data_IF_106987247664
#
_entry.id   IF_106987247664
#
_cell.length_a   1.000
_cell.length_b   1.000
_cell.length_c   1.000
_cell.angle_alpha   90.00
_cell.angle_beta   90.00
_cell.angle_gamma   90.00
#
_symmetry.space_group_name_H-M   'P 1'
#
loop_
_entity.id
_entity.type
_entity.pdbx_description
1 polymer ?
#
# COMPACT_ATOMS: atom_id res chain seq x y z
N UNK A 1 -35.87 5.29 -6.06
CA UNK A 1 -36.42 4.10 -6.16
C UNK A 1 -35.80 3.10 -7.33
N UNK A 2 -34.63 3.05 -6.56
CA UNK A 2 -33.62 2.39 -7.80
C UNK A 2 -32.96 1.24 -6.37
N UNK A 3 -34.28 -0.19 -6.10
CA UNK A 3 -33.50 -0.81 -5.05
C UNK A 3 -33.82 -2.35 -5.60
N UNK A 4 -33.91 -2.50 -6.76
CA UNK A 4 -34.04 -3.92 -7.12
C UNK A 4 -33.91 -4.05 -9.04
N UNK A 5 -32.81 -3.46 -9.16
CA UNK A 5 -32.37 -3.46 -10.55
C UNK A 5 -30.34 -4.32 -10.23
N UNK A 6 -29.94 -4.74 -9.10
CA UNK A 6 -29.15 -5.72 -8.50
C UNK A 6 -28.90 -6.53 -9.18
N UNK A 7 -30.00 -7.38 -8.48
CA UNK A 7 -29.76 -8.92 -8.87
C UNK A 7 -29.99 -9.31 -9.92
N UNK A 8 -30.16 -8.48 -11.17
CA UNK A 8 -30.75 -8.63 -12.00
C UNK A 8 -29.64 -8.38 -12.99
N UNK A 9 -28.66 -7.74 -12.61
CA UNK A 9 -27.10 -7.59 -13.47
C UNK A 9 -26.02 -9.04 -13.59
N UNK A 10 -26.31 -9.25 -12.10
CA UNK A 10 -25.28 -10.42 -11.72
C UNK A 10 -26.08 -11.55 -12.17
N UNK A 11 -27.30 -11.81 -12.28
CA UNK A 11 -27.91 -12.82 -13.21
C UNK A 11 -27.62 -13.01 -14.46
N UNK A 12 -26.80 -11.70 -15.11
CA UNK A 12 -26.81 -11.68 -16.87
C UNK A 12 -26.28 -12.07 -17.49
N UNK A 13 -24.87 -11.27 -16.43
CA UNK A 13 -23.31 -12.02 -16.68
C UNK A 13 -23.37 -13.78 -16.79
N UNK A 14 -24.29 -14.47 -16.21
CA UNK A 14 -24.12 -15.74 -16.45
C UNK A 14 -25.47 -16.00 -17.35
N UNK A 15 -25.08 -15.34 -18.47
CA UNK A 15 -25.91 -16.00 -19.80
C UNK A 15 -25.12 -16.79 -20.69
N UNK A 16 -26.22 -17.66 -21.21
CA UNK A 16 -25.39 -19.07 -21.57
C UNK A 16 -24.55 -19.02 -22.16
N UNK A 17 -24.06 -18.21 -23.59
CA UNK A 17 -23.17 -18.33 -24.71
C UNK A 17 -21.67 -17.98 -23.98
N UNK A 18 -21.71 -17.24 -23.14
CA UNK A 18 -20.57 -16.78 -22.52
C UNK A 18 -20.14 -18.38 -21.48
N UNK A 19 -20.69 -18.72 -20.76
CA UNK A 19 -20.76 -20.14 -20.48
C UNK A 19 -20.50 -21.12 -21.31
N UNK A 20 -20.73 -21.34 -22.80
CA UNK A 20 -20.44 -22.29 -23.42
C UNK A 20 -18.63 -22.31 -24.28
N UNK A 21 -18.30 -20.72 -24.02
CA UNK A 21 -16.61 -20.91 -24.63
C UNK A 21 -16.08 -21.01 -23.33
N UNK A 22 -16.23 -20.45 -22.11
CA UNK A 22 -15.51 -21.27 -20.71
C UNK A 22 -15.45 -22.78 -20.66
N UNK A 23 -16.87 -23.54 -20.76
CA UNK A 23 -17.15 -25.06 -20.49
C UNK A 23 -16.14 -25.58 -20.53
N UNK A 24 -15.31 -25.15 -22.23
CA UNK A 24 -14.27 -25.58 -22.61
C UNK A 24 -13.01 -25.99 -21.86
N UNK A 25 -12.66 -24.67 -21.21
CA UNK A 25 -11.41 -24.49 -20.49
C UNK A 25 -11.74 -25.28 -18.73
N UNK A 26 -13.16 -25.16 -18.30
CA UNK A 26 -13.66 -25.00 -16.83
C UNK A 26 -13.86 -26.76 -16.40
N UNK A 27 -14.12 -27.63 -17.42
CA UNK A 27 -14.13 -29.37 -17.34
C UNK A 27 -13.32 -29.47 -16.16
N UNK A 28 -11.53 -29.12 -16.27
CA UNK A 28 -10.24 -29.65 -15.61
C UNK A 28 -9.76 -28.90 -14.58
N UNK A 29 -10.46 -28.08 -14.46
CA UNK A 29 -9.76 -27.09 -13.15
C UNK A 29 -10.97 -27.21 -11.71
N UNK A 30 -10.21 -26.37 -10.89
CA UNK A 30 -11.40 -26.23 -9.45
C UNK A 30 -11.23 -24.92 -9.13
N UNK A 31 -12.72 -24.33 -8.87
CA UNK A 31 -13.29 -23.53 -8.37
C UNK A 31 -13.63 -23.32 -7.14
N UNK A 32 -12.99 -22.17 -6.04
CA UNK A 32 -13.23 -21.57 -4.76
C UNK A 32 -14.12 -20.57 -5.12
N UNK A 33 -14.94 -20.09 -4.32
CA UNK A 33 -15.57 -18.66 -4.04
C UNK A 33 -14.96 -18.13 -2.38
N UNK A 34 -15.28 -17.54 -2.31
CA UNK A 34 -15.36 -16.25 -1.28
C UNK A 34 -15.95 -15.04 -1.34
N UNK A 35 -16.76 -14.40 -0.33
CA UNK A 35 -17.49 -13.77 0.10
C UNK A 35 -17.49 -12.92 1.50
N UNK A 36 -16.68 -11.79 1.04
CA UNK A 36 -15.89 -10.73 2.85
C UNK A 36 -17.28 -9.85 2.91
N UNK A 37 -17.97 -9.50 4.47
CA UNK A 37 -18.37 -8.62 4.48
C UNK A 37 -17.18 -7.82 5.63
N UNK A 38 -17.02 -6.75 5.37
CA UNK A 38 -17.01 -5.53 6.11
C UNK A 38 -17.43 -4.84 6.68
N UNK A 39 -17.23 -4.22 8.01
CA UNK A 39 -17.50 -3.37 9.09
C UNK A 39 -16.33 -2.27 9.86
N UNK A 40 -16.25 -1.22 8.99
CA UNK A 40 -15.35 -0.16 9.65
C UNK A 40 -16.12 0.80 10.53
N UNK A 41 -15.84 0.84 11.65
CA UNK A 41 -16.13 2.37 12.29
C UNK A 41 -15.40 3.00 13.10
N UNK A 42 -14.97 4.69 12.81
CA UNK A 42 -14.69 5.59 13.04
C UNK A 42 -14.65 6.03 14.38
N UNK A 43 -14.01 6.34 15.50
CA UNK A 43 -14.22 6.76 16.76
C UNK A 43 -14.78 8.47 16.54
N UNK A 44 -14.30 8.85 15.64
CA UNK A 44 -14.08 10.10 15.49
C UNK A 44 -14.78 10.93 14.27
N UNK A 45 -15.76 12.01 13.74
CA UNK A 45 -16.33 12.22 12.53
C UNK A 45 -15.35 12.20 11.63
N UNK A 46 -15.11 12.13 10.23
CA UNK A 46 -14.02 12.72 9.34
C UNK A 46 -14.11 14.07 9.55
N UNK A 47 -12.96 14.41 9.15
CA UNK A 47 -12.50 16.10 9.35
C UNK A 47 -13.44 16.74 8.09
N UNK A 48 -13.91 16.16 7.18
CA UNK A 48 -14.22 16.85 6.14
C UNK A 48 -15.86 16.52 5.57
N UNK A 49 -16.25 15.68 6.62
CA UNK A 49 -17.84 15.16 6.44
C UNK A 49 -17.94 14.10 6.64
N UNK A 50 -16.81 12.97 6.69
CA UNK A 50 -16.95 11.53 6.20
C UNK A 50 -17.54 11.08 6.94
N UNK A 51 -18.28 9.57 6.77
CA UNK A 51 -18.81 8.79 7.42
C UNK A 51 -18.16 8.10 8.58
N UNK A 52 -18.67 7.77 10.03
CA UNK A 52 -18.06 7.57 11.05
C UNK A 52 -17.98 5.92 10.53
N UNK A 53 -18.92 5.32 9.92
CA UNK A 53 -19.60 3.84 9.50
C UNK A 53 -19.27 3.72 8.32
N UNK A 54 -18.95 2.47 7.85
CA UNK A 54 -18.59 1.84 6.23
C UNK A 54 -18.80 0.40 6.49
N UNK A 55 -19.77 -0.16 5.32
CA UNK A 55 -19.65 -1.42 5.05
C UNK A 55 -19.61 -2.10 3.86
N UNK A 56 -18.51 -2.77 3.44
CA UNK A 56 -17.89 -3.43 2.14
C UNK A 56 -18.47 -4.63 2.16
N UNK A 57 -19.04 -4.90 0.60
CA UNK A 57 -18.95 -6.34 0.24
C UNK A 57 -17.85 -6.70 -0.45
N UNK A 58 -17.25 -8.14 0.08
CA UNK A 58 -15.78 -8.35 -1.01
C UNK A 58 -16.69 -9.51 -1.57
N UNK A 59 -15.97 -9.84 -2.90
CA UNK A 59 -16.57 -10.91 -3.94
C UNK A 59 -15.24 -11.43 -4.78
N UNK A 60 -14.45 -12.50 -4.06
CA UNK A 60 -13.76 -13.22 -5.11
C UNK A 60 -13.98 -14.76 -5.77
N UNK A 61 -13.15 -14.79 -6.85
CA UNK A 61 -13.45 -16.45 -7.41
C UNK A 61 -12.17 -17.06 -7.47
N UNK A 62 -11.08 -18.11 -7.53
CA UNK A 62 -10.12 -18.47 -7.89
C UNK A 62 -10.75 -19.52 -9.32
N UNK A 63 -9.81 -19.52 -10.21
CA UNK A 63 -9.92 -21.49 -10.80
C UNK A 63 -8.23 -21.36 -10.65
N UNK A 64 -8.36 -22.46 -10.44
CA UNK A 64 -7.05 -23.35 -10.61
C UNK A 64 -7.04 -24.50 -11.40
N UNK A 65 -5.97 -24.94 -12.31
CA UNK A 65 -5.89 -26.08 -12.83
C UNK A 65 -4.31 -26.23 -13.03
N UNK A 66 -3.86 -27.77 -13.10
CA UNK A 66 -2.86 -28.29 -12.92
C UNK A 66 -2.58 -29.01 -15.01
N UNK A 67 -1.73 -29.00 -15.84
CA UNK A 67 -1.56 -29.86 -16.64
C UNK A 67 -0.10 -30.72 -16.54
N UNK A 68 -0.25 -31.33 -18.07
CA UNK A 68 1.72 -31.55 -18.16
C UNK A 68 2.35 -32.58 -16.62
N UNK A 69 1.50 -33.04 -16.12
CA UNK A 69 1.90 -33.77 -15.03
C UNK A 69 1.90 -32.77 -14.10
N UNK A 70 1.43 -31.52 -13.67
CA UNK A 70 1.73 -30.82 -12.86
C UNK A 70 3.15 -29.73 -13.19
N UNK A 71 3.72 -29.85 -14.42
CA UNK A 71 4.69 -29.23 -14.50
C UNK A 71 4.06 -27.27 -14.95
N UNK A 72 3.00 -27.05 -15.45
CA UNK A 72 2.19 -26.13 -16.05
C UNK A 72 1.07 -25.62 -15.28
N UNK A 73 0.76 -24.77 -14.18
CA UNK A 73 -0.15 -24.07 -13.33
C UNK A 73 -1.04 -23.16 -14.45
N UNK A 74 -2.18 -22.51 -14.12
CA UNK A 74 -2.87 -21.50 -14.04
C UNK A 74 -3.45 -21.31 -12.90
N UNK A 75 -3.57 -19.91 -12.48
CA UNK A 75 -4.54 -19.51 -11.73
C UNK A 75 -5.38 -18.49 -12.27
N UNK A 76 -6.67 -17.98 -12.12
CA UNK A 76 -7.40 -16.54 -12.64
C UNK A 76 -8.21 -16.18 -11.17
N UNK A 77 -7.83 -15.45 -10.65
CA UNK A 77 -8.46 -14.79 -9.36
C UNK A 77 -9.55 -13.38 -9.66
N UNK A 78 -10.29 -13.12 -10.31
CA UNK A 78 -10.91 -11.99 -10.15
C UNK A 78 -11.92 -11.81 -9.33
N UNK A 79 -11.61 -10.25 -8.86
CA UNK A 79 -12.06 -9.50 -7.39
C UNK A 79 -12.66 -8.49 -7.67
N UNK A 80 -14.14 -8.53 -6.79
CA UNK A 80 -14.76 -7.48 -7.34
C UNK A 80 -15.42 -6.77 -5.39
N UNK A 81 -14.88 -5.66 -5.30
CA UNK A 81 -15.18 -4.71 -3.95
C UNK A 81 -16.14 -3.98 -3.96
N UNK A 82 -17.46 -3.66 -3.35
CA UNK A 82 -18.85 -2.93 -3.43
C UNK A 82 -18.58 -2.18 -1.97
N UNK A 83 -18.29 -0.82 -1.64
CA UNK A 83 -18.14 -0.13 -0.58
C UNK A 83 -19.69 0.86 -0.45
N UNK A 84 -20.19 1.24 0.81
CA UNK A 84 -21.14 1.80 0.85
C UNK A 84 -20.93 3.78 1.05
N UNK A 85 -19.31 3.52 1.02
CA UNK A 85 -19.23 4.98 1.46
C UNK A 85 -18.22 5.95 0.49
N UNK A 86 -17.15 5.03 -0.13
CA UNK A 86 -16.65 5.66 -1.41
C UNK A 86 -16.59 5.04 -2.57
N UNK A 87 -16.53 5.68 -3.22
CA UNK A 87 -17.13 5.22 -4.54
C UNK A 87 -15.41 4.64 -5.62
N UNK A 88 -14.76 4.77 -5.21
CA UNK A 88 -13.34 4.68 -5.92
C UNK A 88 -12.69 3.23 -5.49
N UNK A 89 -13.09 2.98 -3.69
CA UNK A 89 -13.34 2.02 -2.81
C UNK A 89 -13.42 0.91 -3.88
N UNK A 90 -15.40 1.30 -4.45
CA UNK A 90 -16.03 0.29 -5.42
C UNK A 90 -15.28 -0.27 -6.63
N UNK A 91 -14.46 -0.95 -6.97
CA UNK A 91 -14.08 -1.39 -8.08
C UNK A 91 -14.27 -3.14 -8.49
N UNK A 92 -13.94 -3.63 -9.59
CA UNK A 92 -13.44 -4.48 -10.12
C UNK A 92 -12.26 -4.73 -10.61
N UNK A 93 -11.01 -5.91 -10.04
CA UNK A 93 -9.64 -6.32 -10.25
C UNK A 93 -9.68 -7.86 -10.54
N UNK A 94 -8.41 -7.73 -11.27
CA UNK A 94 -8.06 -9.26 -12.03
C UNK A 94 -6.87 -9.33 -11.03
N UNK A 95 -6.71 -9.78 -9.65
CA UNK A 95 -5.68 -9.47 -8.75
C UNK A 95 -4.44 -10.91 -9.35
N UNK A 96 -4.96 -11.54 -10.06
CA UNK A 96 -4.14 -12.66 -10.16
C UNK A 96 -4.89 -13.11 -11.69
N UNK A 97 -3.92 -13.46 -12.59
CA UNK A 97 -4.10 -14.38 -13.85
C UNK A 97 -2.68 -14.93 -13.92
N UNK A 98 -2.35 -15.39 -13.68
CA UNK A 98 -1.00 -16.28 -13.62
C UNK A 98 -0.60 -17.48 -14.22
N UNK A 99 0.25 -17.77 -15.49
CA UNK A 99 0.97 -19.35 -15.92
C UNK A 99 1.91 -19.33 -15.32
N UNK A 100 2.67 -20.78 -14.94
CA UNK A 100 3.83 -21.30 -14.41
C UNK A 100 3.99 -22.81 -15.31
N UNK A 101 5.15 -22.02 -15.59
CA UNK A 101 6.08 -23.41 -16.42
C UNK A 101 6.35 -23.79 -15.22
N UNK A 102 7.01 -25.18 -14.72
CA UNK A 102 8.70 -25.73 -14.49
C UNK A 102 9.08 -26.28 -14.56
N UNK A 103 10.24 -26.33 -15.12
CA UNK A 103 11.29 -26.78 -15.45
C UNK A 103 12.33 -27.56 -14.41
N UNK A 104 13.43 -28.62 -14.69
CA UNK A 104 14.36 -28.88 -14.08
C UNK A 104 15.15 -28.27 -13.18
N UNK A 105 15.41 -26.91 -13.63
CA UNK A 105 16.39 -25.98 -13.15
C UNK A 105 15.61 -24.75 -13.68
N UNK A 106 14.20 -24.60 -13.59
CA UNK A 106 14.43 -23.43 -14.27
C UNK A 106 12.68 -22.64 -14.01
N UNK A 107 12.12 -21.83 -13.43
CA UNK A 107 10.67 -21.72 -13.60
C UNK A 107 10.62 -20.01 -14.16
N UNK A 108 9.18 -20.50 -15.38
CA UNK A 108 8.51 -19.16 -15.81
C UNK A 108 7.30 -18.85 -15.72
N UNK A 109 7.01 -17.90 -14.72
CA UNK A 109 6.17 -16.93 -14.68
C UNK A 109 5.27 -16.03 -15.51
N UNK A 110 4.23 -16.36 -16.04
CA UNK A 110 3.81 -15.03 -17.28
C UNK A 110 2.44 -14.91 -16.67
N UNK A 111 1.74 -13.16 -16.73
CA UNK A 111 0.39 -13.12 -16.26
C UNK A 111 0.53 -11.64 -15.34
N UNK A 112 -0.73 -11.91 -14.77
CA UNK A 112 -0.45 -10.61 -13.61
C UNK A 112 -0.48 -11.48 -12.26
N UNK A 113 0.04 -10.90 -11.42
CA UNK A 113 0.58 -11.55 -9.77
C UNK A 113 1.02 -10.37 -9.00
N UNK A 114 0.97 -10.99 -7.42
CA UNK A 114 1.78 -10.01 -6.34
C UNK A 114 2.75 -10.84 -6.66
N UNK A 115 3.94 -10.14 -6.29
CA UNK A 115 5.42 -10.34 -5.66
C UNK A 115 5.40 -9.76 -4.39
N UNK A 116 6.28 -10.58 -3.85
CA UNK A 116 6.58 -9.89 -2.39
C UNK A 116 8.17 -10.42 -2.11
N UNK A 117 8.94 -9.15 -2.06
CA UNK A 117 10.51 -9.02 -1.04
C UNK A 117 10.53 -8.56 0.01
N UNK A 118 11.31 -8.67 0.84
CA UNK A 118 11.02 -8.53 2.41
C UNK A 118 11.54 -9.42 3.18
N UNK A 119 11.87 -9.29 4.48
CA UNK A 119 11.79 -10.15 5.77
C UNK A 119 11.32 -8.98 6.85
N UNK A 120 11.29 -7.73 7.28
CA UNK A 120 10.97 -6.92 7.94
C UNK A 120 9.25 -7.02 8.05
N UNK A 121 8.85 -6.38 9.03
CA UNK A 121 7.28 -6.99 9.38
C UNK A 121 7.03 -5.33 9.25
N UNK A 122 7.30 -3.85 9.50
CA UNK A 122 5.93 -2.66 9.65
C UNK A 122 6.68 -2.10 8.25
N UNK A 123 7.74 -2.22 7.53
CA UNK A 123 8.21 -1.75 6.34
C UNK A 123 8.87 -2.35 5.36
N UNK A 124 8.57 -2.78 4.09
CA UNK A 124 9.34 -3.72 3.68
C UNK A 124 10.27 -2.63 2.13
N UNK A 125 11.37 -2.12 2.53
CA UNK A 125 12.00 -1.25 1.82
C UNK A 125 11.94 -1.92 0.67
N UNK A 126 12.97 -3.54 0.15
CA UNK A 126 12.88 -3.94 -0.89
C UNK A 126 12.02 -3.96 -1.76
N UNK A 127 10.64 -3.90 -1.13
CA UNK A 127 9.32 -4.79 -2.06
C UNK A 127 9.32 -3.23 -3.10
N UNK A 128 9.34 -3.43 -4.51
CA UNK A 128 9.20 -2.53 -5.72
C UNK A 128 8.56 -2.99 -6.68
N UNK A 129 8.41 -4.11 -6.42
CA UNK A 129 7.52 -4.78 -8.17
C UNK A 129 6.40 -4.41 -8.42
N UNK A 130 5.17 -4.46 -7.14
CA UNK A 130 4.04 -3.94 -7.51
C UNK A 130 3.86 -3.03 -6.97
N UNK A 131 2.33 -2.12 -6.93
CA UNK A 131 1.99 -1.39 -6.92
C UNK A 131 1.20 -1.09 -5.61
N UNK A 132 0.96 -0.42 -4.60
CA UNK A 132 -0.22 -0.27 -3.68
C UNK A 132 -1.49 -0.13 -3.78
N UNK A 133 -2.19 -0.91 -2.96
CA UNK A 133 -3.90 -0.96 -3.44
C UNK A 133 -4.48 0.26 -1.99
N UNK A 134 -4.41 1.62 -2.01
CA UNK A 134 -4.42 1.84 -0.88
C UNK A 134 -5.65 2.76 -0.94
N UNK A 135 -6.59 2.07 -1.55
CA UNK A 135 -8.10 1.41 -1.58
C UNK A 135 -8.95 0.59 -1.05
N UNK A 136 -7.86 -0.35 -0.89
CA UNK A 136 -8.41 -1.93 -0.33
C UNK A 136 -7.67 -1.73 1.43
N UNK A 137 -6.43 -1.24 1.60
CA UNK A 137 -5.89 -1.52 2.35
C UNK A 137 -4.34 -0.94 2.63
N UNK A 138 -4.02 -0.99 3.31
CA UNK A 138 -1.93 -0.61 3.58
C UNK A 138 -1.15 -1.46 2.99
N UNK A 139 -1.56 -2.41 3.50
CA UNK A 139 -0.97 -3.74 3.17
C UNK A 139 -1.12 -4.26 1.95
N UNK A 140 -2.09 -4.07 1.21
CA UNK A 140 -3.04 -4.64 -0.14
C UNK A 140 -2.33 -4.04 -1.62
N UNK A 141 -1.98 -5.26 -2.15
CA UNK A 141 -1.10 -4.41 -3.24
C UNK A 141 -1.85 -4.75 -4.99
N UNK A 142 -1.48 -4.35 -5.89
CA UNK A 142 -2.00 -4.26 -7.21
C UNK A 142 -1.23 -5.10 -8.29
N UNK A 143 -1.77 -6.44 -8.76
CA UNK A 143 -1.16 -7.52 -9.27
C UNK A 143 -0.31 -7.04 -10.36
N UNK A 144 0.68 -7.47 -10.76
CA UNK A 144 1.86 -6.47 -11.91
C UNK A 144 1.75 -7.92 -12.96
N UNK A 145 1.58 -6.54 -13.81
CA UNK A 145 1.69 -7.65 -15.52
C UNK A 145 2.94 -8.10 -15.98
N UNK A 146 3.30 -9.06 -16.07
CA UNK A 146 5.21 -9.64 -15.97
C UNK A 146 5.10 -10.80 -16.79
N UNK A 147 6.36 -11.27 -17.33
CA UNK A 147 7.62 -12.16 -17.14
C UNK A 147 8.43 -12.10 -16.40
N UNK A 148 8.43 -13.11 -15.92
CA UNK A 148 9.33 -14.00 -14.64
C UNK A 148 10.27 -14.77 -15.02
N UNK A 149 11.55 -15.11 -15.19
CA UNK A 149 12.17 -16.17 -15.27
C UNK A 149 13.05 -16.44 -14.19
N UNK A 150 13.16 -17.47 -13.49
CA UNK A 150 13.52 -17.85 -12.07
C UNK A 150 14.69 -18.99 -12.69
N UNK A 151 16.21 -19.24 -12.08
CA UNK A 151 17.09 -20.29 -12.37
C UNK A 151 17.25 -20.32 -11.67
N UNK A 152 17.67 -21.98 -10.85
CA UNK A 152 17.94 -22.64 -10.01
C UNK A 152 19.26 -22.92 -10.36
N UNK A 153 20.29 -22.65 -9.21
CA UNK A 153 21.65 -23.19 -9.55
C UNK A 153 22.40 -23.50 -7.67
N UNK A 154 23.13 -23.91 -7.69
CA UNK A 154 24.24 -24.25 -6.79
C UNK A 154 24.92 -22.51 -6.35
N UNK A 155 24.24 -21.94 -6.70
CA UNK A 155 25.27 -20.53 -6.42
C UNK A 155 24.09 -19.61 -5.46
N UNK A 156 22.72 -20.34 -6.17
CA UNK A 156 21.29 -19.56 -5.66
C UNK A 156 20.53 -19.18 -6.83
N UNK A 157 19.84 -19.02 -6.23
CA UNK A 157 18.39 -18.46 -6.90
C UNK A 157 18.52 -17.17 -7.95
N UNK A 158 18.34 -17.08 -9.30
CA UNK A 158 18.11 -15.78 -9.97
C UNK A 158 16.93 -15.96 -10.87
N UNK A 159 16.35 -14.43 -10.73
CA UNK A 159 15.13 -14.20 -10.75
C UNK A 159 14.79 -13.01 -11.68
N UNK A 160 14.81 -12.81 -12.70
CA UNK A 160 14.57 -11.70 -13.82
C UNK A 160 13.28 -11.60 -14.61
N UNK A 161 12.58 -10.50 -14.13
CA UNK A 161 11.66 -9.68 -14.75
C UNK A 161 11.56 -8.53 -15.17
N UNK A 162 10.10 -8.83 -16.21
CA UNK A 162 10.33 -7.74 -17.24
C UNK A 162 8.77 -7.44 -16.76
N UNK A 163 8.70 -6.17 -16.71
CA UNK A 163 7.28 -5.87 -15.95
C UNK A 163 6.54 -4.91 -16.88
N UNK A 164 5.42 -5.30 -17.61
CA UNK A 164 4.83 -5.14 -18.83
C UNK A 164 3.62 -3.92 -18.49
N UNK A 165 4.03 -2.57 -18.91
CA UNK A 165 3.02 -1.74 -18.28
C UNK A 165 2.62 -1.51 -16.89
N UNK A 166 2.40 -0.36 -16.06
CA UNK A 166 2.79 0.46 -14.78
C UNK A 166 1.47 0.57 -14.59
N UNK A 167 1.02 0.04 -12.97
CA UNK A 167 -0.58 0.21 -12.49
C UNK A 167 -0.49 1.33 -11.89
N UNK A 168 -0.92 2.57 -12.06
CA UNK A 168 -1.38 3.65 -11.24
C UNK A 168 -1.55 3.48 -9.50
N UNK A 169 -1.19 3.73 -8.54
CA UNK A 169 -1.87 3.78 -7.39
C UNK A 169 -3.12 4.23 -7.06
N UNK A 170 -3.79 3.53 -6.64
CA UNK A 170 -5.14 3.65 -6.04
C UNK A 170 -5.52 4.74 -5.10
N UNK A 171 -5.75 5.24 -4.52
CA UNK A 171 -6.28 6.41 -4.01
C UNK A 171 -7.71 6.65 -3.37
N UNK A 172 -8.29 6.74 -2.31
CA UNK A 172 -9.74 6.83 -1.19
C UNK A 172 -9.75 8.22 -1.87
N UNK A 173 -11.24 7.77 -2.11
CA UNK A 173 -11.88 9.21 -2.93
C UNK A 173 -12.50 10.54 -2.03
N UNK A 174 -12.86 11.30 -2.10
CA UNK A 174 -13.10 12.55 -1.20
C UNK A 174 -14.09 12.15 -0.22
N UNK A 175 -14.89 11.05 -0.43
CA UNK A 175 -15.94 10.84 0.64
C UNK A 175 -15.38 9.66 1.63
N UNK A 176 -14.38 8.71 0.98
CA UNK A 176 -13.27 7.93 1.73
C UNK A 176 -12.87 8.51 3.33
N UNK A 177 -12.37 7.51 3.98
CA UNK A 177 -11.89 7.52 4.95
C UNK A 177 -10.03 7.18 5.20
N UNK A 178 -9.26 7.31 5.84
CA UNK A 178 -8.05 7.14 5.85
C UNK A 178 -7.32 7.76 4.65
N UNK A 179 -7.66 8.85 4.18
CA UNK A 179 -7.57 9.57 2.66
C UNK A 179 -6.47 10.78 3.53
N UNK A 180 -5.77 11.48 2.42
CA UNK A 180 -4.80 12.68 2.72
C UNK A 180 -5.96 13.90 2.64
N UNK A 181 -5.94 15.06 3.65
CA UNK A 181 -6.64 16.13 4.05
C UNK A 181 -7.27 16.41 2.83
N UNK A 182 -6.61 16.40 1.38
CA UNK A 182 -6.83 16.90 0.47
C UNK A 182 -6.74 15.36 -0.31
N UNK A 183 -7.87 15.48 -1.40
CA UNK A 183 -8.07 14.27 -2.30
C UNK A 183 -7.09 13.87 -3.22
N UNK A 184 -7.17 12.88 -3.80
CA UNK A 184 -6.25 12.99 -4.58
C UNK A 184 -6.80 12.34 -5.92
N UNK A 185 -6.63 13.11 -7.04
CA UNK A 185 -6.93 12.76 -8.48
C UNK A 185 -5.91 11.88 -9.53
N UNK A 186 -6.22 10.92 -9.24
CA UNK A 186 -5.69 9.52 -9.73
C UNK A 186 -5.87 9.85 -11.35
N UNK A 187 -7.16 9.99 -11.75
CA UNK A 187 -7.07 10.22 -13.41
C UNK A 187 -5.88 11.43 -14.23
N UNK A 188 -5.67 12.34 -12.94
CA UNK A 188 -5.04 13.70 -13.57
C UNK A 188 -3.28 13.10 -13.83
N UNK A 189 -2.74 11.56 -13.17
CA UNK A 189 -1.58 11.13 -12.66
C UNK A 189 -0.97 11.77 -13.99
N UNK A 190 0.64 11.97 -13.50
CA UNK A 190 1.78 12.86 -14.73
C UNK A 190 2.85 12.03 -14.53
N UNK A 191 3.56 11.75 -16.14
CA UNK A 191 4.43 10.75 -15.73
C UNK A 191 6.25 12.17 -15.93
N UNK A 192 7.19 11.66 -15.73
CA UNK A 192 8.38 11.80 -15.83
C UNK A 192 8.93 12.12 -17.52
N UNK A 193 9.87 13.00 -18.39
CA UNK A 193 9.76 12.85 -19.53
C UNK A 193 10.09 11.00 -20.09
N UNK A 194 11.43 10.85 -19.28
CA UNK A 194 11.86 9.48 -19.67
C UNK A 194 10.87 8.46 -19.29
N UNK A 195 9.33 8.98 -19.04
CA UNK A 195 8.78 7.26 -18.48
C UNK A 195 7.41 7.64 -18.31
N UNK A 196 6.54 6.55 -18.43
CA UNK A 196 5.24 6.63 -18.78
C UNK A 196 4.30 4.88 -18.61
N UNK A 197 2.91 4.96 -18.54
CA UNK A 197 2.27 4.29 -18.56
C UNK A 197 2.52 2.49 -19.01
N UNK A 198 2.96 3.16 -20.07
CA UNK A 198 3.04 1.62 -20.92
C UNK A 198 4.40 1.50 -20.98
N UNK A 199 5.34 1.78 -19.84
CA UNK A 199 6.51 1.32 -20.02
C UNK A 199 7.03 -0.08 -19.60
N UNK A 200 8.07 -0.53 -19.92
CA UNK A 200 8.44 -1.89 -19.78
C UNK A 200 9.86 -1.96 -18.23
N UNK A 201 9.23 -2.07 -17.19
CA UNK A 201 10.24 -1.91 -16.09
C UNK A 201 11.01 -3.10 -16.19
N UNK A 202 12.23 -3.32 -15.26
CA UNK A 202 12.92 -4.41 -15.12
C UNK A 202 13.90 -4.76 -13.68
N UNK A 203 13.43 -5.73 -13.28
CA UNK A 203 13.98 -6.03 -12.40
C UNK A 203 15.21 -7.75 -12.68
N UNK A 204 16.15 -6.99 -11.37
CA UNK A 204 16.95 -8.80 -10.97
C UNK A 204 16.88 -8.85 -9.31
N UNK A 205 16.38 -10.20 -9.20
CA UNK A 205 17.09 -10.52 -7.89
C UNK A 205 17.70 -11.41 -7.67
N UNK A 206 18.64 -11.63 -7.02
CA UNK A 206 20.11 -12.87 -6.25
C UNK A 206 19.24 -13.35 -5.04
N UNK A 207 19.45 -15.03 -4.97
CA UNK A 207 19.37 -15.17 -3.20
C UNK A 207 19.94 -16.20 -2.98
N UNK A 208 20.36 -16.77 -1.83
CA UNK A 208 20.83 -17.46 -1.54
C UNK A 208 21.11 -17.77 0.03
N UNK A 209 21.15 -19.02 0.27
CA UNK A 209 21.41 -19.51 1.63
C UNK A 209 23.26 -18.88 1.92
N UNK A 210 23.82 -18.19 2.32
CA UNK A 210 25.30 -18.48 2.76
C UNK A 210 26.08 -19.37 3.64
N UNK A 211 24.92 -19.97 4.63
CA UNK A 211 25.21 -20.71 5.81
C UNK A 211 23.64 -21.58 6.37
N UNK A 212 24.11 -22.36 7.11
CA UNK A 212 23.11 -23.10 7.74
C UNK A 212 21.87 -21.32 8.81
N UNK A 213 22.43 -20.41 8.81
CA UNK A 213 21.73 -19.75 9.32
C UNK A 213 21.72 -18.75 8.69
N UNK A 214 22.37 -18.10 7.58
CA UNK A 214 22.71 -16.54 7.07
C UNK A 214 21.65 -16.83 5.59
N UNK A 215 20.90 -15.94 5.21
CA UNK A 215 20.70 -16.12 3.99
C UNK A 215 20.36 -14.52 3.48
N UNK A 216 21.11 -14.32 2.52
CA UNK A 216 20.73 -13.13 1.64
C UNK A 216 19.96 -12.98 0.27
N UNK A 217 19.58 -11.75 0.36
CA UNK A 217 19.47 -11.17 -1.28
C UNK A 217 20.28 -10.29 -1.58
N UNK A 218 20.17 -9.96 -3.20
CA UNK A 218 20.27 -8.46 -4.32
C UNK A 218 19.68 -8.40 -4.63
N UNK A 219 19.08 -7.11 -5.29
CA UNK A 219 18.30 -6.62 -5.77
C UNK A 219 18.08 -5.71 -6.79
N UNK A 220 18.32 -5.68 -7.92
CA UNK A 220 18.06 -4.55 -8.83
C UNK A 220 16.78 -4.17 -9.05
N UNK A 221 16.37 -2.55 -9.55
CA UNK A 221 14.90 -2.30 -9.92
C UNK A 221 15.33 -1.23 -10.96
N UNK A 222 14.68 -0.97 -12.06
CA UNK A 222 14.98 -0.05 -12.85
C UNK A 222 13.52 0.26 -13.69
N UNK A 223 12.76 1.34 -13.70
CA UNK A 223 11.32 1.47 -14.06
C UNK A 223 10.28 2.44 -13.49
N UNK A 224 9.69 3.00 -13.55
CA UNK A 224 8.40 3.65 -12.98
C UNK A 224 8.89 3.62 -11.41
N UNK A 225 8.61 4.90 -10.93
CA UNK A 225 8.73 4.56 -9.53
C UNK A 225 7.21 4.37 -8.82
N UNK A 226 7.19 3.41 -7.84
CA UNK A 226 5.84 2.95 -7.16
C UNK A 226 5.59 4.21 -5.71
N UNK A 227 6.42 4.90 -5.75
CA UNK A 227 5.97 5.56 -4.40
C UNK A 227 6.33 7.24 -5.50
N UNK A 228 4.50 7.87 -5.80
CA UNK A 228 4.78 8.79 -6.51
C UNK A 228 4.30 10.21 -5.69
N UNK A 229 5.04 10.76 -6.26
CA UNK A 229 5.01 12.29 -5.43
C UNK A 229 4.03 13.27 -5.80
N UNK A 230 3.70 13.93 -4.82
CA UNK A 230 1.89 14.88 -5.15
C UNK A 230 2.61 16.15 -5.67
N UNK A 231 1.36 17.02 -6.91
CA UNK A 231 1.57 18.48 -6.93
C UNK A 231 0.15 19.04 -6.45
N UNK A 232 -0.39 19.89 -6.42
CA UNK A 232 -1.21 20.95 -6.06
C UNK A 232 -1.60 20.89 -7.47
N UNK A 233 -3.35 21.08 -7.74
CA UNK A 233 -3.82 20.64 -8.60
C UNK A 233 -4.24 22.51 -9.18
N UNK A 234 -3.90 22.89 -8.23
CA UNK A 234 -4.29 24.88 -8.39
C UNK A 234 -5.62 25.06 -8.52
N UNK A 235 -6.47 24.87 -8.20
CA UNK A 235 -8.06 24.72 -8.47
C UNK A 235 -7.98 24.81 -6.76
N UNK A 236 -8.70 26.49 -6.08
CA UNK A 236 -8.52 26.17 -4.68
C UNK A 236 -10.48 26.44 -5.03
N UNK A 237 -11.32 25.95 -5.89
CA UNK A 237 -12.80 25.67 -5.73
C UNK A 237 -13.20 24.23 -5.59
N UNK A 238 -12.09 23.58 -5.91
CA UNK A 238 -11.92 21.66 -5.86
C UNK A 238 -10.05 21.60 -5.83
N UNK A 239 -9.78 21.48 -4.61
CA UNK A 239 -8.50 21.34 -4.46
C UNK A 239 -8.31 20.27 -4.24
N UNK A 240 -7.26 19.57 -4.77
CA UNK A 240 -6.50 18.19 -4.86
C UNK A 240 -4.82 18.21 -5.20
N UNK A 241 -4.60 16.91 -5.04
CA UNK A 241 -3.16 16.55 -4.64
C UNK A 241 -3.58 15.98 -6.61
N UNK A 242 -2.52 15.64 -7.38
CA UNK A 242 -2.33 15.51 -8.80
C UNK A 242 -0.47 14.20 -8.54
N UNK A 243 -0.99 13.02 -8.90
CA UNK A 243 0.24 11.88 -8.06
C UNK A 243 1.45 12.13 -9.45
N UNK A 244 2.37 12.34 -8.99
CA UNK A 244 3.49 12.54 -10.42
C UNK A 244 4.40 11.30 -10.17
N UNK A 245 4.33 10.45 -11.19
CA UNK A 245 5.62 9.38 -11.71
C UNK A 245 7.12 9.64 -12.49
N UNK A 246 7.76 9.29 -11.74
CA UNK A 246 9.24 9.49 -12.73
C UNK A 246 9.80 7.99 -12.39
N UNK A 247 11.04 8.00 -13.19
CA UNK A 247 11.56 6.76 -13.34
C UNK A 247 12.65 6.73 -12.26
N UNK A 248 12.76 5.05 -11.64
CA UNK A 248 13.73 5.21 -10.15
C UNK A 248 14.84 3.84 -10.84
N UNK A 249 16.04 4.10 -10.20
CA UNK A 249 16.61 2.79 -10.20
C UNK A 249 17.21 2.78 -8.48
N UNK A 250 16.93 1.32 -8.12
CA UNK A 250 16.85 1.19 -7.03
C UNK A 250 17.59 -0.38 -6.78
N UNK A 251 19.01 -0.13 -6.04
CA UNK A 251 19.48 -1.68 -5.38
C UNK A 251 19.08 -1.60 -3.89
N UNK A 252 19.00 -3.19 -3.98
CA UNK A 252 18.43 -3.52 -2.81
C UNK A 252 19.35 -4.57 -1.77
N UNK A 253 19.40 -5.06 -0.81
CA UNK A 253 19.95 -5.80 0.11
C UNK A 253 19.39 -6.20 0.91
N UNK A 254 19.23 -7.37 1.00
CA UNK A 254 18.51 -8.38 2.36
C UNK A 254 19.15 -9.53 3.21
N UNK A 255 19.18 -8.99 4.21
CA UNK A 255 19.81 -10.22 5.10
C UNK A 255 18.90 -10.72 6.11
N UNK A 256 19.17 -12.10 6.37
CA UNK A 256 18.05 -12.57 7.28
C UNK A 256 19.21 -13.60 7.98
N UNK A 257 19.31 -13.78 9.82
CA UNK A 257 19.66 -14.71 10.46
C UNK A 257 18.69 -15.54 11.28
N UNK A 258 19.01 -16.78 11.72
CA UNK A 258 17.92 -17.30 11.92
C UNK A 258 18.84 -18.39 13.02
N UNK A 259 18.97 -18.32 14.57
CA UNK A 259 19.34 -19.25 15.17
C UNK A 259 18.39 -19.30 17.00
N UNK A 260 18.37 -20.60 16.78
CA UNK A 260 17.67 -21.16 18.51
C UNK A 260 16.59 -19.93 18.56
N UNK A 261 15.68 -19.47 17.79
CA UNK A 261 15.00 -18.51 17.90
C UNK A 261 14.74 -17.06 17.64
N UNK A 262 15.83 -17.22 17.74
CA UNK A 262 15.90 -15.23 17.33
C UNK A 262 16.42 -14.99 15.82
N UNK A 263 15.73 -14.37 15.33
CA UNK A 263 15.76 -13.77 13.91
C UNK A 263 16.04 -12.35 14.01
N UNK A 264 17.40 -12.17 13.08
CA UNK A 264 18.24 -10.60 12.94
C UNK A 264 18.13 -10.29 11.36
N UNK A 265 16.94 -9.18 10.57
CA UNK A 265 16.71 -9.29 9.92
C UNK A 265 17.35 -7.69 9.58
N UNK A 266 17.38 -7.32 8.06
CA UNK A 266 18.16 -6.21 7.83
C UNK A 266 17.92 -6.22 6.28
N UNK A 267 17.18 -5.26 5.99
CA UNK A 267 16.82 -4.91 4.59
C UNK A 267 17.22 -3.20 4.37
N UNK A 268 18.01 -3.11 3.29
CA UNK A 268 18.78 -1.52 2.91
C UNK A 268 18.47 -0.92 1.25
N UNK A 269 18.20 -0.42 0.62
CA UNK A 269 17.78 0.15 -0.25
C UNK A 269 18.66 1.58 -0.83
N UNK A 270 19.35 1.55 -2.24
CA UNK A 270 19.75 2.70 -2.51
C UNK A 270 19.19 2.97 -4.04
N UNK A 271 18.39 4.33 -4.06
CA UNK A 271 17.26 4.60 -4.83
C UNK A 271 18.11 6.36 -5.49
N UNK A 272 18.22 5.66 -6.97
CA UNK A 272 18.06 7.13 -7.78
C UNK A 272 16.96 7.77 -8.48
N UNK A 273 16.52 8.70 -8.93
CA UNK A 273 15.53 9.36 -9.86
C UNK A 273 16.25 11.38 -10.39
N UNK A 274 15.32 11.45 -11.55
CA UNK A 274 15.45 12.70 -11.42
C UNK A 274 15.11 13.71 -10.50
N UNK A 275 14.42 13.66 -9.56
CA UNK A 275 14.29 14.04 -8.39
C UNK A 275 15.10 13.89 -7.32
N UNK A 276 15.40 13.12 -6.76
CA UNK A 276 16.36 12.67 -5.96
C UNK A 276 17.06 11.31 -5.87
N UNK A 277 17.80 11.15 -4.87
CA UNK A 277 18.65 10.07 -4.46
C UNK A 277 18.87 9.98 -2.99
N UNK A 278 18.07 9.20 -2.54
CA UNK A 278 18.56 8.61 -1.53
C UNK A 278 19.03 7.46 -0.99
N UNK A 279 18.98 6.81 0.28
CA UNK A 279 19.44 5.70 0.92
C UNK A 279 18.25 5.20 1.99
N UNK A 280 17.90 3.85 2.24
CA UNK A 280 17.21 3.72 3.30
C UNK A 280 17.01 2.14 4.11
N UNK A 281 17.11 2.18 5.03
CA UNK A 281 17.91 0.90 5.67
C UNK A 281 16.31 0.71 6.68
N UNK A 282 16.21 -0.77 7.07
CA UNK A 282 15.51 -1.35 8.16
C UNK A 282 16.35 -2.48 9.29
N UNK A 283 16.51 -2.13 10.50
CA UNK A 283 16.93 -3.36 10.91
C UNK A 283 16.39 -4.24 12.06
N UNK A 284 15.72 -5.20 11.96
CA UNK A 284 14.67 -5.94 12.70
C UNK A 284 15.46 -6.99 13.72
N UNK A 285 14.90 -6.97 14.80
CA UNK A 285 15.24 -8.39 15.78
C UNK A 285 13.72 -9.17 16.37
N UNK A 286 13.75 -10.82 16.40
CA UNK A 286 12.81 -11.17 16.70
C UNK A 286 13.34 -11.92 17.70
N UNK A 287 12.67 -12.46 18.36
CA UNK A 287 12.68 -13.69 19.72
C UNK A 287 11.31 -14.00 19.70
N UNK A 288 11.25 -15.72 19.54
CA UNK A 288 10.17 -16.48 19.46
C UNK A 288 10.28 -17.02 21.06
N UNK A 289 9.42 -17.00 21.63
CA UNK A 289 9.29 -18.08 22.97
C UNK A 289 7.94 -18.73 22.56
N UNK A 290 8.82 -20.41 23.00
CA UNK A 290 7.88 -21.57 21.87
C UNK A 290 7.11 -22.21 23.27
N UNK A 291 6.04 -22.99 23.25
CA UNK A 291 5.65 -23.31 24.06
C UNK A 291 5.36 -22.83 25.53
N UNK A 292 5.15 -21.47 25.63
CA UNK A 292 4.52 -20.64 26.97
C UNK A 292 3.96 -21.19 27.89
N UNK A 293 4.75 -21.31 29.24
CA UNK A 293 4.18 -21.68 30.23
C UNK A 293 3.74 -23.34 30.34
N UNK A 294 3.96 -23.92 28.81
CA UNK A 294 3.91 -25.16 28.72
C UNK A 294 2.90 -25.64 28.59
N UNK A 295 1.95 -24.39 27.48
CA UNK A 295 0.91 -24.53 26.50
C UNK A 295 1.35 -24.64 25.03
N UNK A 296 0.58 -24.71 23.91
CA UNK A 296 0.89 -24.74 22.42
C UNK A 296 0.95 -23.47 22.03
N UNK A 297 1.04 -22.06 23.22
CA UNK A 297 0.94 -20.70 22.44
C UNK A 297 2.28 -20.73 22.23
N UNK A 298 2.42 -19.88 20.95
CA UNK A 298 3.94 -19.23 20.67
C UNK A 298 3.95 -17.68 20.66
N UNK A 299 4.52 -16.58 21.52
CA UNK A 299 4.94 -15.69 21.45
C UNK A 299 6.51 -15.25 21.11
N UNK A 300 6.06 -14.51 19.78
CA UNK A 300 6.96 -13.75 18.82
C UNK A 300 7.35 -11.91 19.02
N UNK A 301 7.92 -12.11 19.80
CA UNK A 301 8.23 -10.17 20.21
C UNK A 301 9.27 -9.73 18.81
N UNK A 302 8.87 -8.73 18.76
CA UNK A 302 9.63 -8.02 17.58
C UNK A 302 9.40 -6.25 17.32
N UNK A 303 11.21 -6.06 17.04
CA UNK A 303 11.54 -4.82 17.42
C UNK A 303 12.73 -4.35 16.29
N UNK A 304 12.07 -3.34 15.17
CA UNK A 304 12.60 -2.89 14.16
C UNK A 304 13.20 -1.48 14.50
N UNK A 305 14.21 -1.22 13.67
CA UNK A 305 14.80 0.53 13.69
C UNK A 305 14.50 1.06 12.22
N UNK A 306 13.78 1.80 12.02
CA UNK A 306 13.79 2.77 10.36
C UNK A 306 15.07 3.82 10.46
N UNK A 307 15.81 3.82 9.17
CA UNK A 307 16.30 4.85 8.60
C UNK A 307 16.04 5.36 7.16
N UNK A 308 15.32 6.46 6.95
CA UNK A 308 15.58 7.12 5.94
C UNK A 308 16.32 8.49 5.49
N UNK A 309 17.21 8.49 4.65
CA UNK A 309 17.85 9.35 4.41
C UNK A 309 17.38 10.78 3.52
N UNK A 310 16.14 10.79 3.28
CA UNK A 310 15.12 12.05 3.15
C UNK A 310 14.89 12.98 4.45
N UNK A 311 15.28 12.32 5.44
CA UNK A 311 13.82 12.83 6.74
C UNK A 311 12.55 12.84 6.56
N UNK A 312 12.33 14.04 6.72
CA UNK A 312 11.41 14.25 6.71
C UNK A 312 10.20 14.66 5.02
N UNK A 313 11.44 14.54 4.28
CA UNK A 313 11.16 14.36 2.69
C UNK A 313 10.68 13.21 2.11
N UNK A 314 10.64 12.19 3.02
CA UNK A 314 10.49 11.25 2.18
C UNK A 314 8.72 10.95 1.94
N UNK A 315 8.02 9.96 1.07
CA UNK A 315 6.68 9.81 0.78
C UNK A 315 5.78 9.18 2.46
N UNK A 316 6.58 8.40 2.76
CA UNK A 316 6.20 7.24 4.00
C UNK A 316 6.38 8.23 5.00
N UNK A 317 5.53 7.80 6.14
CA UNK A 317 5.42 8.04 7.52
C UNK A 317 6.59 7.36 8.24
N UNK A 318 7.44 6.73 8.10
CA UNK A 318 8.63 5.24 8.77
C UNK A 318 9.90 6.12 7.84
N UNK A 319 10.26 7.11 9.09
CA UNK A 319 12.12 7.32 8.39
C UNK A 319 13.09 7.30 9.72
N UNK A 320 12.14 7.59 10.79
CA UNK A 320 13.47 7.53 12.12
C UNK A 320 12.60 7.04 12.97
N UNK A 321 12.25 6.36 12.36
CA UNK A 321 11.16 4.99 14.01
C UNK A 321 11.23 4.56 13.96
N UNK A 322 10.76 4.19 15.49
CA UNK A 322 11.24 2.76 16.19
C UNK A 322 9.42 1.63 16.03
N UNK A 323 9.62 0.30 15.37
CA UNK A 323 8.71 -0.40 15.69
C UNK A 323 8.61 -1.46 16.67
N UNK A 324 7.62 -1.47 17.67
CA UNK A 324 7.68 -2.70 18.78
C UNK A 324 6.40 -3.28 18.44
N UNK A 325 6.68 -4.99 18.42
CA UNK A 325 5.39 -5.86 17.86
C UNK A 325 5.61 -6.99 18.63
N UNK A 326 4.39 -7.44 18.91
CA UNK A 326 3.98 -8.99 19.43
C UNK A 326 3.00 -9.53 18.82
N UNK A 327 3.66 -11.21 18.51
CA UNK A 327 2.55 -11.53 17.32
C UNK A 327 2.16 -13.24 18.43
N UNK A 328 1.12 -13.01 18.84
CA UNK A 328 0.51 -14.84 19.71
C UNK A 328 -0.09 -16.00 18.72
N UNK A 329 0.75 -16.57 18.97
CA UNK A 329 0.30 -18.29 17.82
C UNK A 329 -0.37 -18.82 18.61
N UNK A 330 -1.48 -19.27 19.16
CA UNK A 330 -2.26 -19.74 20.02
C UNK A 330 -2.22 -21.52 19.62
N UNK A 331 -2.02 -21.42 18.07
CA UNK A 331 -1.47 -22.92 17.42
C UNK A 331 -2.57 -23.95 17.88
N UNK A 332 -3.90 -24.02 17.56
CA UNK A 332 -5.02 -24.46 17.87
C UNK A 332 -5.32 -24.68 16.46
N UNK A 333 -6.62 -25.62 16.22
CA UNK A 333 -7.20 -25.94 14.75
C UNK A 333 -7.58 -24.86 14.40
N UNK A 334 -8.21 -23.70 14.83
CA UNK A 334 -8.90 -22.69 14.28
C UNK A 334 -7.79 -21.46 13.77
N UNK A 335 -6.30 -21.80 13.42
CA UNK A 335 -5.37 -20.47 13.03
C UNK A 335 -5.58 -19.67 14.26
N UNK A 336 -5.55 -19.58 15.22
CA UNK A 336 -6.01 -18.41 16.31
C UNK A 336 -4.78 -17.80 16.46
N UNK A 337 -4.33 -16.36 15.72
CA UNK A 337 -3.19 -15.48 16.32
C UNK A 337 -3.94 -14.04 16.43
N UNK A 338 -2.80 -13.57 17.35
CA UNK A 338 -3.29 -11.89 17.60
C UNK A 338 -1.93 -11.37 17.39
N UNK A 339 -2.13 -10.60 16.26
CA UNK A 339 -0.27 -9.13 16.38
C UNK A 339 -1.03 -8.03 16.49
N UNK A 340 0.38 -7.21 17.39
CA UNK A 340 -0.11 -6.31 17.88
C UNK A 340 1.51 -4.81 17.56
N UNK A 341 1.70 -3.88 17.38
CA UNK A 341 2.42 -2.96 17.00
C UNK A 341 2.17 -1.98 17.53
N UNK A 342 2.73 -1.09 17.90
CA UNK A 342 3.40 0.41 18.17
C UNK A 342 4.59 0.83 17.43
N UNK A 343 3.91 1.74 16.43
CA UNK A 343 4.95 2.72 15.83
C UNK A 343 5.24 3.81 16.60
N UNK A 344 6.70 4.08 16.72
CA UNK A 344 7.16 5.93 17.59
C UNK A 344 8.19 6.32 16.72
N UNK A 345 7.74 7.46 16.53
CA UNK A 345 9.04 8.58 15.93
C UNK A 345 8.98 9.34 17.36
N UNK A 346 10.94 9.02 17.69
CA UNK A 346 11.29 9.75 19.14
C UNK A 346 11.77 11.52 19.00
N UNK A 347 11.20 11.70 16.89
CA UNK A 347 11.48 13.45 17.03
C UNK A 347 10.09 13.78 17.00
N UNK A 348 9.27 13.36 16.65
CA UNK A 348 7.98 14.49 16.74
C UNK A 348 7.11 13.78 18.11
N UNK A 349 7.40 12.67 18.50
CA UNK A 349 6.49 11.76 20.06
C UNK A 349 5.11 10.98 19.18
N UNK A 350 5.21 11.30 17.73
CA UNK A 350 4.10 10.67 16.61
C UNK A 350 4.28 9.41 17.58
N UNK A 351 2.91 8.22 18.10
CA UNK A 351 2.65 7.14 17.99
C UNK A 351 1.69 6.75 17.51
N UNK A 352 1.62 5.57 16.69
CA UNK A 352 0.31 4.78 16.23
C UNK A 352 0.38 3.53 16.93
N UNK A 353 -0.64 3.14 17.03
CA UNK A 353 -0.73 1.49 17.70
C UNK A 353 -1.67 0.51 16.93
N UNK A 354 -1.59 -0.46 16.74
CA UNK A 354 -2.31 -1.28 15.85
C UNK A 354 -2.37 -2.98 16.50
N UNK A 355 -3.49 -3.51 16.72
CA UNK A 355 -4.07 -4.98 16.87
C UNK A 355 -4.93 -5.72 15.90
N UNK A 356 -4.26 -6.66 15.43
CA UNK A 356 -4.93 -7.30 14.66
C UNK A 356 -5.48 -8.97 15.23
N UNK A 357 -6.80 -9.44 15.30
CA UNK A 357 -7.18 -10.91 15.59
C UNK A 357 -7.60 -11.46 14.51
N UNK A 358 -7.31 -12.36 14.15
CA UNK A 358 -7.62 -13.54 13.53
C UNK A 358 -7.83 -14.64 13.80
N UNK A 359 -9.36 -15.35 13.36
CA UNK A 359 -9.51 -16.70 13.88
C UNK A 359 -10.55 -17.40 12.89
N UNK A 360 -10.08 -18.42 12.28
CA UNK A 360 -11.30 -19.29 11.96
C UNK A 360 -12.48 -19.57 12.99
N UNK A 361 -14.04 -19.56 12.57
CA UNK A 361 -14.94 -20.11 13.23
C UNK A 361 -15.70 -21.17 13.10
N UNK A 362 -15.27 -21.93 11.50
CA UNK A 362 -15.50 -23.31 10.98
C UNK A 362 -14.52 -23.22 10.15
N UNK A 363 -15.21 -24.72 9.21
CA UNK A 363 -14.33 -25.01 8.05
C UNK A 363 -14.44 -23.80 7.06
N UNK A 364 -15.82 -23.33 6.74
CA UNK A 364 -15.80 -22.16 5.58
C UNK A 364 -15.94 -20.68 6.31
N UNK A 365 -15.80 -20.27 7.19
CA UNK A 365 -15.92 -18.97 7.81
C UNK A 365 -14.73 -18.72 8.54
N UNK A 366 -14.02 -17.15 8.24
CA UNK A 366 -12.92 -16.67 9.59
C UNK A 366 -13.26 -15.35 9.49
N UNK A 367 -12.93 -14.82 10.70
CA UNK A 367 -13.11 -13.56 11.18
C UNK A 367 -11.57 -13.15 11.45
N UNK A 368 -11.38 -11.79 10.77
CA UNK A 368 -10.56 -11.16 10.99
C UNK A 368 -11.00 -9.48 12.05
N UNK A 369 -10.45 -9.15 13.02
CA UNK A 369 -10.90 -7.87 13.64
C UNK A 369 -9.38 -6.92 13.46
N UNK A 370 -9.38 -6.23 13.41
CA UNK A 370 -8.43 -5.13 13.05
C UNK A 370 -8.87 -3.34 13.92
N UNK A 371 -7.43 -3.37 14.50
CA UNK A 371 -8.11 -1.46 15.46
C UNK A 371 -6.71 -0.86 15.29
N UNK A 372 -6.56 0.27 14.92
CA UNK A 372 -5.46 1.42 14.25
C UNK A 372 -6.09 2.59 15.23
N UNK A 373 -5.15 2.75 16.43
CA UNK A 373 -5.50 4.37 17.10
C UNK A 373 -3.98 5.18 17.31
N UNK A 374 -4.11 6.45 17.11
CA UNK A 374 -3.20 7.44 17.20
C UNK A 374 -3.48 8.07 18.42
N UNK A 375 -2.16 7.98 19.03
CA UNK A 375 -1.95 8.38 20.60
C UNK A 375 -1.71 9.87 20.90
N UNK A 376 -0.51 10.12 20.34
CA UNK A 376 0.04 11.23 20.46
C UNK A 376 0.25 11.96 18.97
N UNK A 377 -0.48 13.59 18.97
CA UNK A 377 -0.81 14.07 17.71
C UNK A 377 0.26 15.26 18.11
N UNK A 378 1.28 15.39 17.10
CA UNK A 378 1.65 16.58 17.58
C UNK A 378 1.43 17.44 16.64
N UNK A 379 0.71 18.55 17.71
CA UNK A 379 0.37 19.62 17.06
C UNK A 379 0.58 20.71 16.06
N UNK A 380 0.66 20.44 14.94
CA UNK A 380 1.47 21.67 13.71
C UNK A 380 0.95 22.99 14.55
N UNK A 381 2.08 23.81 14.35
CA UNK A 381 1.98 25.04 15.12
C UNK A 381 1.48 25.95 13.52
N UNK A 382 0.07 25.83 13.37
CA UNK A 382 -0.43 26.92 12.17
C UNK A 382 -0.02 28.20 12.48
N UNK A 383 -0.27 28.46 10.98
CA UNK A 383 0.42 30.51 11.52
C UNK A 383 -1.56 31.04 11.61
N UNK A 384 -1.32 31.81 12.24
CA UNK A 384 -2.64 32.79 12.35
C UNK A 384 -3.15 33.30 11.22
N UNK A 385 -2.31 33.90 10.28
CA UNK A 385 -2.73 34.54 8.95
C UNK A 385 -2.20 33.74 7.64
N UNK A 386 -3.09 33.98 6.82
CA UNK A 386 -2.87 33.64 5.27
C UNK A 386 -1.58 34.01 4.68
N UNK A 387 -1.06 35.55 5.12
CA UNK A 387 0.03 36.70 4.80
C UNK A 387 1.55 35.54 5.13
N UNK A 388 1.13 34.84 6.50
CA UNK A 388 2.33 34.54 6.91
C UNK A 388 2.27 32.96 6.30
N UNK A 389 1.10 32.12 6.24
CA UNK A 389 1.21 30.73 5.65
C UNK A 389 1.72 31.33 3.76
N UNK A 390 1.60 31.80 3.33
CA UNK A 390 1.89 31.89 2.28
C UNK A 390 3.37 32.08 1.88
N UNK A 391 4.31 33.06 2.74
CA UNK A 391 5.34 33.17 2.68
C UNK A 391 5.85 31.89 3.52
N UNK A 392 5.05 31.15 4.43
CA UNK A 392 5.85 29.99 5.07
C UNK A 392 6.42 28.68 3.92
N UNK A 393 5.05 28.74 2.86
CA UNK A 393 4.94 28.16 1.56
C UNK A 393 5.76 28.55 0.48
N UNK A 394 5.86 29.44 0.51
CA UNK A 394 7.01 30.27 -0.47
C UNK A 394 8.65 30.19 0.09
N UNK A 395 8.81 30.02 1.36
CA UNK A 395 10.02 29.28 2.00
C UNK A 395 10.38 28.42 2.12
N UNK A 396 9.29 27.19 2.08
CA UNK A 396 9.27 25.85 2.32
C UNK A 396 10.18 25.06 1.26
N UNK A 397 11.50 23.77 1.69
CA UNK A 397 12.36 22.99 0.78
C UNK A 397 11.27 22.22 -0.03
N UNK A 398 9.95 21.75 0.39
CA UNK A 398 8.79 21.11 -0.81
C UNK A 398 8.67 21.84 -2.03
N UNK A 399 8.95 23.29 -2.15
CA UNK A 399 8.88 24.39 -3.38
C UNK A 399 10.21 25.00 -4.29
N UNK A 400 10.67 24.27 -4.01
CA UNK A 400 12.18 24.25 -4.92
C UNK A 400 12.00 24.39 -6.84
N UNK A 401 12.89 25.24 -6.98
CA UNK A 401 12.93 26.04 -8.44
C UNK A 401 12.63 24.88 -9.24
N UNK A 402 12.83 23.92 -9.01
CA UNK A 402 12.83 22.54 -9.75
C UNK A 402 11.56 21.52 -9.87
N UNK A 403 10.71 21.49 -8.58
CA UNK A 403 10.24 20.57 -8.49
C UNK A 403 8.65 21.18 -8.70
N UNK A 404 8.21 22.17 -9.04
CA UNK A 404 6.99 23.01 -9.92
C UNK A 404 7.66 23.72 -10.79
N UNK A 405 6.23 23.95 -11.77
CA UNK A 405 6.76 24.81 -12.94
C UNK A 405 6.40 25.97 -12.10
N UNK A 406 7.58 26.75 -11.98
CA UNK A 406 7.33 27.78 -11.29
C UNK A 406 6.27 29.05 -11.40
N UNK A 407 6.01 28.78 -13.13
CA UNK A 407 5.05 29.47 -13.69
C UNK A 407 3.74 29.41 -13.63
N UNK A 408 3.15 27.74 -12.69
CA UNK A 408 2.18 27.47 -12.81
C UNK A 408 2.00 27.97 -11.15
N UNK A 409 2.68 27.74 -10.29
CA UNK A 409 2.93 28.67 -9.07
C UNK A 409 2.75 29.90 -9.35
N UNK A 410 3.42 30.94 -10.39
CA UNK A 410 3.13 32.08 -10.44
C UNK A 410 1.79 32.40 -10.99
N UNK A 411 0.95 32.01 -11.68
CA UNK A 411 0.35 31.88 -12.27
C UNK A 411 -1.02 31.80 -11.49
N UNK A 412 -0.91 30.48 -10.70
CA UNK A 412 -1.90 30.29 -9.52
C UNK A 412 -2.44 31.37 -8.36
N UNK A 413 -0.76 31.96 -8.09
CA UNK A 413 -0.51 32.86 -7.26
C UNK A 413 -1.39 34.53 -7.79
N UNK A 414 -0.91 34.65 -9.17
CA UNK A 414 -1.37 35.52 -9.95
C UNK A 414 -3.02 35.33 -10.03
N UNK A 415 -3.45 34.44 -9.86
CA UNK A 415 -4.99 33.73 -10.29
C UNK A 415 -5.79 33.88 -9.15
N UNK A 416 -5.24 34.43 -7.97
CA UNK A 416 -5.30 34.07 -6.66
C UNK A 416 -5.65 35.79 -6.35
N UNK A 417 -4.69 36.64 -7.07
CA UNK A 417 -4.94 37.99 -6.78
C UNK A 417 -5.97 38.24 -7.87
N UNK A 418 -5.93 37.72 -9.48
CA UNK A 418 -6.78 37.79 -10.11
C UNK A 418 -8.37 37.69 -10.36
N UNK A 419 -9.08 36.50 -10.01
CA UNK A 419 -9.82 36.04 -9.86
C UNK A 419 -10.74 35.93 -8.82
N UNK A 420 -10.61 36.12 -7.32
CA UNK A 420 -10.80 36.31 -6.04
C UNK A 420 -11.00 37.46 -5.70
N UNK A 421 -9.94 38.77 -5.89
CA UNK A 421 -9.52 39.35 -5.52
C UNK A 421 -8.83 39.65 -4.27
N UNK A 422 -8.55 40.64 -3.73
CA UNK A 422 -8.13 40.54 -2.00
C UNK A 422 -9.27 39.61 -1.05
N UNK A 423 -10.46 39.86 -1.60
CA UNK A 423 -10.97 38.83 -0.35
C UNK A 423 -10.52 37.45 0.08
N UNK A 424 -9.97 36.67 -1.06
CA UNK A 424 -9.30 35.38 -0.10
C UNK A 424 -8.44 35.73 0.99
N UNK A 425 -7.52 36.92 0.81
CA UNK A 425 -6.83 37.64 2.38
C UNK A 425 -7.45 37.79 3.00
N UNK A 426 -9.23 38.04 3.36
CA UNK A 426 -9.86 38.58 4.24
C UNK A 426 -11.24 37.83 4.44
N UNK A 427 -10.96 36.48 3.86
CA UNK A 427 -12.23 35.84 3.97
C UNK A 427 -11.99 34.68 4.83
N UNK A 428 -12.15 34.74 6.40
CA UNK A 428 -11.94 34.28 7.33
C UNK A 428 -12.40 33.00 7.74
N UNK A 429 -12.81 31.75 6.54
CA UNK A 429 -12.82 30.50 6.84
C UNK A 429 -12.31 29.66 5.94
N UNK A 430 -12.41 29.53 4.51
CA UNK A 430 -12.30 28.80 3.45
C UNK A 430 -10.94 28.62 3.04
N UNK A 431 -10.53 29.75 2.62
CA UNK A 431 -9.20 30.01 1.98
C UNK A 431 -8.04 29.77 3.13
N UNK A 432 -8.48 30.87 4.46
CA UNK A 432 -7.36 29.96 5.56
C UNK A 432 -7.52 27.93 5.58
N UNK A 433 -8.45 28.06 5.75
CA UNK A 433 -8.71 26.04 6.59
C UNK A 433 -7.68 25.70 4.82
N UNK A 434 -7.96 25.85 3.87
CA UNK A 434 -7.42 25.02 2.54
C UNK A 434 -5.56 25.33 2.81
N UNK A 435 -5.32 26.85 3.21
CA UNK A 435 -3.89 27.49 3.60
C UNK A 435 -3.27 26.36 4.18
N UNK A 436 -4.28 26.44 6.07
CA UNK A 436 -3.76 25.68 6.72
C UNK A 436 -3.49 24.45 6.39
N UNK A 437 -4.40 23.33 5.77
CA UNK A 437 -4.03 22.03 5.19
C UNK A 437 -2.75 21.90 4.16
N UNK A 438 -3.00 22.49 3.61
CA UNK A 438 -1.48 23.07 2.30
C UNK A 438 -0.21 23.41 3.40
N UNK A 439 -0.13 23.90 4.56
CA UNK A 439 0.84 23.88 5.52
C UNK A 439 1.06 22.81 6.07
N UNK A 440 0.71 22.41 7.09
CA UNK A 440 0.21 21.10 7.88
C UNK A 440 0.99 19.73 6.86
N UNK A 441 0.44 19.62 6.27
CA UNK A 441 1.02 18.45 4.16
C UNK A 441 2.34 19.26 3.85
N UNK A 442 2.72 20.38 4.21
CA UNK A 442 4.04 20.95 3.82
C UNK A 442 5.28 20.96 4.61
N UNK A 443 4.52 20.65 6.37
CA UNK A 443 5.42 20.46 7.54
C UNK A 443 5.45 18.61 7.20
N UNK A 444 7.02 18.48 6.80
CA UNK A 444 7.51 17.36 5.94
C UNK A 444 7.98 16.73 7.14
N UNK A 445 8.21 17.25 8.43
CA UNK A 445 8.33 16.38 9.46
C UNK A 445 7.45 15.41 10.47
N UNK A 446 6.39 16.09 10.16
CA UNK A 446 4.93 15.48 11.15
C UNK A 446 3.84 14.66 10.17
N UNK A 447 3.94 13.82 9.92
CA UNK A 447 3.02 12.82 8.17
C UNK A 447 1.86 11.98 8.93
N UNK A 448 2.57 11.59 10.51
CA UNK A 448 0.96 10.38 11.22
C UNK A 448 -0.30 11.59 11.93
N UNK A 449 -0.13 12.85 12.20
CA UNK A 449 -0.91 13.72 12.58
C UNK A 449 -2.02 14.16 11.38
N UNK A 450 -1.37 14.05 9.96
CA UNK A 450 -2.12 13.83 9.16
C UNK A 450 -3.63 13.35 9.04
N UNK A 451 -3.32 11.79 9.75
CA UNK A 451 -4.80 10.95 9.51
C UNK A 451 -5.74 11.36 11.26
N UNK A 452 -5.74 12.68 12.26
CA UNK A 452 -5.71 12.43 13.42
C UNK A 452 -7.47 12.64 13.38
N UNK A 453 -8.49 12.44 12.70
CA UNK A 453 -9.46 11.73 13.01
C UNK A 453 -9.83 9.97 12.75
N UNK A 454 -8.91 9.18 12.68
CA UNK A 454 -9.05 8.02 12.02
C UNK A 454 -8.71 7.12 12.71
N UNK A 455 -9.22 6.93 14.05
CA UNK A 455 -8.97 5.64 14.86
C UNK A 455 -10.06 4.90 14.94
N UNK A 456 -9.78 3.96 14.24
CA UNK A 456 -10.63 3.00 13.71
C UNK A 456 -10.73 1.42 14.47
N UNK A 457 -11.88 0.47 14.14
CA UNK A 457 -11.95 -0.81 14.37
C UNK A 457 -12.41 -1.48 13.23
N UNK A 458 -12.40 -2.20 12.67
CA UNK A 458 -12.69 -3.05 11.62
C UNK A 458 -12.66 -4.46 11.67
N UNK A 459 -14.01 -5.04 11.36
CA UNK A 459 -14.42 -6.54 11.67
C UNK A 459 -14.63 -6.89 9.84
N UNK A 460 -13.84 -7.57 9.45
CA UNK A 460 -14.23 -8.65 8.31
C UNK A 460 -14.59 -9.99 8.81
N UNK A 461 -15.75 -10.49 7.74
CA UNK A 461 -16.03 -11.70 8.08
C UNK A 461 -16.09 -12.39 6.72
N UNK A 462 -15.17 -13.50 6.24
CA UNK A 462 -15.05 -14.15 5.39
C UNK A 462 -15.64 -15.50 5.17
N UNK A 463 -16.95 -15.55 3.81
CA UNK A 463 -17.20 -16.91 3.56
C UNK A 463 -16.60 -18.04 2.99
N UNK A 464 -15.89 -18.89 2.85
CA UNK A 464 -15.57 -19.63 1.82
C UNK A 464 -16.19 -20.84 1.19
N UNK A 465 -16.41 -21.10 -0.35
CA UNK A 465 -17.37 -22.16 -0.31
C UNK A 465 -16.93 -22.66 -2.41
#
# INVERSE_FOLDING_TARGET
>A
MIRITFAGLVALLISSPAFAFLETFLEQGEWRGETGVEYRYFKDPGEFGQSQHDVALRLGAEYFTSWNDGDDLFTFYPYLILDSEDSERTHFDIREALWIHVGDSWELRSGITRVFWGKTEFINLVDVINQEDLVDDDDEKLGQPMINLSLVHDWGLFDFYLLLGFREQTFPGPDGRLRSPLPIDSDAARYSSDTGQNDVDFAVRWQRPLNDYVDMALSWFSGVDRDPWFSFNYDLSNPMLVPNYQHKDQLGLELEYLYEGWAVKLEAVGARSQREDYWAAVAGVEYSFYGVFGSNIDITSITEFMRDSRDGSAPGYLEHDVGFGGRFNFNDEFDTSILGGILWDPDTEEKVVSVEFERRINANLFLEIEAVSVLERGRVEVDDTNAEIIADLLSSPVFDEDAFAYNEVFDFLVGLLQEEGIDIIFDDQFGVDVLQQLQSMADPSRKISIIESDDYIQATLTFYY
#
